data_IF_918504132756
#
_entry.id   IF_918504132756
#
_cell.length_a   1.000
_cell.length_b   1.000
_cell.length_c   1.000
_cell.angle_alpha   90.00
_cell.angle_beta   90.00
_cell.angle_gamma   90.00
#
_symmetry.space_group_name_H-M   'P 1'
#
loop_
_entity.id
_entity.type
_entity.pdbx_description
1 polymer ?
#
# COMPACT_ATOMS: atom_id res chain seq x y z
N UNK A 1 73.26 33.67 -15.88
CA UNK A 1 72.58 31.88 -16.14
C UNK A 1 72.23 31.77 -14.62
N UNK A 2 70.89 31.92 -14.63
CA UNK A 2 70.18 32.10 -13.41
C UNK A 2 68.79 31.37 -13.77
N UNK A 3 68.77 30.43 -13.50
CA UNK A 3 67.09 29.21 -13.52
C UNK A 3 66.36 29.52 -12.23
N UNK A 4 65.14 29.92 -12.58
CA UNK A 4 63.91 30.44 -11.65
C UNK A 4 63.19 28.79 -11.73
N UNK A 5 63.07 28.86 -10.63
CA UNK A 5 62.70 27.43 -9.74
C UNK A 5 61.04 28.17 -9.31
N UNK A 6 60.16 27.49 -9.54
CA UNK A 6 58.74 27.10 -9.08
C UNK A 6 58.28 26.72 -8.14
N UNK A 7 57.14 27.28 -7.17
CA UNK A 7 57.18 26.33 -5.60
C UNK A 7 56.18 25.66 -6.08
N UNK A 8 56.39 24.55 -5.65
CA UNK A 8 55.57 23.03 -5.16
C UNK A 8 54.63 23.67 -4.05
N UNK A 9 52.87 23.29 -4.64
CA UNK A 9 51.72 23.53 -3.60
C UNK A 9 50.96 22.12 -2.99
N UNK A 10 51.06 22.31 -1.93
CA UNK A 10 50.80 21.05 -1.06
C UNK A 10 48.95 20.95 -1.56
N UNK A 11 48.42 19.93 -1.82
CA UNK A 11 46.69 19.67 -2.10
C UNK A 11 46.55 19.02 -0.70
N UNK A 12 45.35 19.81 0.32
CA UNK A 12 44.88 19.04 1.38
C UNK A 12 44.18 18.27 1.08
N UNK A 13 44.38 17.12 1.13
CA UNK A 13 43.20 16.07 1.23
C UNK A 13 42.30 15.79 2.57
N UNK A 14 41.04 16.56 2.34
CA UNK A 14 40.11 16.65 3.17
C UNK A 14 38.28 16.49 3.33
N UNK A 15 38.52 16.31 1.81
CA UNK A 15 36.80 15.98 1.19
C UNK A 15 36.31 14.82 1.44
N UNK A 16 36.65 13.96 1.37
CA UNK A 16 36.15 12.58 1.04
C UNK A 16 35.30 12.03 2.23
N UNK A 17 35.71 12.68 3.77
CA UNK A 17 34.76 11.94 4.81
C UNK A 17 33.39 12.68 4.46
N UNK A 18 33.48 14.29 4.34
CA UNK A 18 32.20 14.40 4.73
C UNK A 18 31.17 13.97 3.69
N UNK A 19 31.35 13.59 2.50
CA UNK A 19 30.83 12.72 1.62
C UNK A 19 29.92 11.70 1.25
N UNK A 20 30.77 10.63 2.07
CA UNK A 20 30.48 9.63 2.43
C UNK A 20 29.46 9.29 4.23
N UNK A 21 29.21 10.24 4.76
CA UNK A 21 28.09 10.37 5.63
C UNK A 21 27.42 10.89 5.40
N UNK A 22 26.97 11.80 4.46
CA UNK A 22 25.98 12.71 3.81
C UNK A 22 25.35 11.99 3.26
N UNK A 23 25.93 10.33 2.40
CA UNK A 23 25.35 9.66 1.44
C UNK A 23 24.52 8.66 2.07
N UNK A 24 25.02 7.98 2.99
CA UNK A 24 24.61 7.38 4.60
C UNK A 24 23.56 7.69 5.54
N UNK A 25 23.24 8.80 5.64
CA UNK A 25 22.12 9.83 6.38
C UNK A 25 21.09 9.90 5.41
N UNK A 26 21.53 10.12 3.91
CA UNK A 26 20.43 9.74 3.02
C UNK A 26 19.52 8.71 2.40
N UNK A 27 20.71 7.50 2.66
CA UNK A 27 20.06 6.08 2.51
C UNK A 27 19.38 6.05 3.81
N UNK A 28 19.73 6.59 5.17
CA UNK A 28 19.24 5.45 6.16
C UNK A 28 17.53 6.84 5.85
N UNK A 29 17.46 7.72 5.73
CA UNK A 29 16.51 9.03 5.53
C UNK A 29 15.43 7.82 3.91
N UNK A 30 15.98 7.30 3.82
CA UNK A 30 14.83 6.60 2.65
C UNK A 30 14.72 5.28 3.14
N UNK A 31 15.53 4.58 3.58
CA UNK A 31 14.71 3.15 4.32
C UNK A 31 13.75 3.81 5.38
N UNK A 32 13.83 4.51 6.52
CA UNK A 32 13.02 5.19 7.74
C UNK A 32 11.96 5.56 6.68
N UNK A 33 11.95 6.40 5.62
CA UNK A 33 10.57 6.96 4.31
C UNK A 33 9.94 5.49 4.52
N UNK A 34 10.54 4.53 3.70
CA UNK A 34 9.40 3.50 3.26
C UNK A 34 8.94 2.59 4.51
N UNK A 35 9.53 2.63 5.67
CA UNK A 35 8.87 2.21 6.60
C UNK A 35 7.59 2.67 7.30
N UNK A 36 7.54 4.23 7.04
CA UNK A 36 6.55 5.02 7.38
C UNK A 36 5.18 5.52 6.15
N UNK A 37 5.39 4.86 5.31
CA UNK A 37 3.88 4.87 4.54
C UNK A 37 3.19 3.32 4.96
N UNK A 38 2.30 3.91 6.04
CA UNK A 38 1.18 2.66 5.85
C UNK A 38 0.99 2.27 8.16
N UNK A 39 1.53 3.35 8.55
CA UNK A 39 1.77 3.78 10.45
C UNK A 39 0.07 3.93 10.49
N UNK A 40 -0.80 3.14 10.67
CA UNK A 40 -2.16 3.12 11.44
C UNK A 40 -3.45 3.40 10.16
N UNK A 41 -3.25 2.38 8.86
CA UNK A 41 -4.39 1.80 8.43
C UNK A 41 -4.89 1.19 9.22
N UNK A 42 -6.40 1.85 9.60
CA UNK A 42 -6.72 0.84 10.20
C UNK A 42 -7.26 -0.52 9.64
N UNK A 43 -6.20 -2.12 10.29
CA UNK A 43 -5.95 -3.36 9.77
C UNK A 43 -7.40 -3.95 9.85
N UNK A 44 -8.25 -4.51 8.74
CA UNK A 44 -9.42 -5.56 8.95
C UNK A 44 -9.20 -6.51 9.23
N UNK A 45 -9.48 -7.03 10.58
CA UNK A 45 -9.11 -8.55 11.18
C UNK A 45 -10.64 -8.96 10.52
N UNK A 46 -10.35 -10.20 8.83
CA UNK A 46 -11.48 -10.93 8.82
C UNK A 46 -11.47 -12.28 9.52
N UNK A 47 -11.09 -12.33 10.71
CA UNK A 47 -10.97 -13.58 10.94
C UNK A 47 -12.17 -13.36 12.07
N UNK A 48 -12.56 -12.21 12.66
CA UNK A 48 -13.72 -11.70 13.72
C UNK A 48 -15.22 -11.94 13.25
N UNK A 49 -15.24 -11.57 11.85
CA UNK A 49 -16.20 -11.64 10.82
C UNK A 49 -16.78 -13.23 10.78
N UNK A 50 -18.40 -13.16 10.83
CA UNK A 50 -18.72 -14.82 10.18
C UNK A 50 -18.90 -15.55 9.17
N UNK A 51 -18.70 -16.35 8.83
CA UNK A 51 -18.50 -17.13 7.60
C UNK A 51 -19.17 -17.07 6.87
N UNK A 52 -20.88 -16.37 7.14
CA UNK A 52 -21.49 -16.15 6.03
C UNK A 52 -21.14 -14.88 5.51
N UNK A 53 -20.82 -13.74 5.92
CA UNK A 53 -20.41 -12.85 5.32
C UNK A 53 -19.01 -12.85 4.54
N UNK A 54 -18.00 -13.64 4.70
CA UNK A 54 -16.47 -14.04 4.37
C UNK A 54 -17.18 -14.55 2.78
N UNK A 55 -18.21 -15.54 3.03
CA UNK A 55 -18.81 -16.80 1.93
C UNK A 55 -18.77 -15.12 0.90
N UNK A 56 -20.29 -14.57 1.60
CA UNK A 56 -20.60 -13.63 0.78
C UNK A 56 -19.73 -12.67 -0.30
N UNK A 57 -18.53 -12.33 0.69
CA UNK A 57 -17.49 -11.15 0.06
C UNK A 57 -16.55 -12.42 -1.13
N UNK A 58 -16.66 -13.57 -1.35
CA UNK A 58 -16.20 -14.62 -2.07
C UNK A 58 -16.82 -14.62 -3.08
N UNK A 59 -18.37 -15.00 -2.96
CA UNK A 59 -19.43 -14.70 -4.42
C UNK A 59 -18.98 -13.56 -4.93
N UNK A 60 -19.32 -12.58 -4.17
CA UNK A 60 -19.50 -11.38 -5.46
C UNK A 60 -18.60 -10.74 -5.68
N UNK A 61 -16.95 -11.54 -5.10
CA UNK A 61 -15.77 -10.95 -6.09
C UNK A 61 -15.17 -12.02 -6.52
N UNK A 62 -15.95 -13.41 -7.25
CA UNK A 62 -15.84 -14.98 -7.40
C UNK A 62 -14.38 -14.95 -7.36
N UNK A 63 -14.16 -14.91 -5.55
CA UNK A 63 -12.85 -15.85 -5.34
C UNK A 63 -13.30 -17.06 -5.22
N UNK A 64 -12.24 -17.66 -5.90
CA UNK A 64 -12.13 -19.05 -6.06
C UNK A 64 -11.44 -19.91 -4.85
N UNK A 65 -12.81 -20.25 -4.14
CA UNK A 65 -12.24 -21.31 -2.71
C UNK A 65 -13.14 -22.64 -2.94
N UNK A 66 -11.80 -23.36 -2.36
CA UNK A 66 -12.57 -24.64 -2.00
C UNK A 66 -13.98 -24.69 -1.40
N UNK A 67 -14.84 -25.77 -1.79
CA UNK A 67 -15.78 -25.84 -0.75
C UNK A 67 -16.27 -26.19 0.35
N UNK A 68 -14.98 -27.31 0.88
CA UNK A 68 -14.35 -27.52 2.27
C UNK A 68 -13.65 -26.49 2.92
N UNK A 69 -13.69 -25.79 2.36
CA UNK A 69 -12.60 -24.71 3.35
C UNK A 69 -12.92 -24.14 4.90
N UNK A 70 -12.17 -23.99 5.64
CA UNK A 70 -12.21 -23.89 6.86
C UNK A 70 -12.22 -22.13 7.13
N UNK A 71 -12.88 -21.69 8.26
CA UNK A 71 -13.16 -20.22 8.47
C UNK A 71 -11.94 -19.63 8.18
N UNK A 72 -10.47 -19.68 8.91
CA UNK A 72 -9.42 -19.53 8.80
C UNK A 72 -8.96 -19.65 7.05
N UNK A 73 -8.94 -20.50 6.72
CA UNK A 73 -8.78 -20.34 4.63
C UNK A 73 -9.33 -19.77 4.20
N UNK A 74 -11.00 -19.38 4.22
CA UNK A 74 -11.34 -18.30 4.04
C UNK A 74 -10.86 -17.07 4.32
N UNK A 75 -11.10 -16.79 5.31
CA UNK A 75 -10.38 -15.06 5.96
C UNK A 75 -9.20 -14.58 5.31
N UNK A 76 -8.13 -15.94 5.09
CA UNK A 76 -6.89 -15.52 4.50
C UNK A 76 -7.38 -15.27 3.05
N UNK A 77 -8.11 -16.48 2.20
CA UNK A 77 -7.78 -15.79 1.09
C UNK A 77 -8.92 -14.21 0.85
N UNK A 78 -10.06 -14.26 1.41
CA UNK A 78 -10.15 -12.80 1.54
C UNK A 78 -9.59 -11.69 1.69
N UNK A 79 -8.96 -11.95 2.35
CA UNK A 79 -7.56 -10.75 3.17
C UNK A 79 -6.72 -10.47 1.98
N UNK A 80 -6.04 -11.66 1.52
CA UNK A 80 -5.30 -11.71 0.36
C UNK A 80 -6.06 -11.06 -1.04
N UNK A 81 -7.56 -11.35 -1.21
CA UNK A 81 -7.58 -10.56 -1.89
C UNK A 81 -8.17 -9.15 -1.92
N UNK A 82 -8.92 -8.79 -0.88
CA UNK A 82 -8.67 -7.44 -0.54
C UNK A 82 -7.89 -6.33 -0.65
N UNK A 83 -6.40 -6.95 0.02
CA UNK A 83 -5.33 -6.28 -0.21
C UNK A 83 -4.59 -6.29 -1.56
N UNK A 84 -5.50 -7.01 -2.42
CA UNK A 84 -4.80 -7.26 -3.83
C UNK A 84 -6.07 -6.27 -4.58
N UNK A 85 -7.04 -5.89 -4.59
CA UNK A 85 -7.93 -5.10 -4.73
C UNK A 85 -8.08 -3.88 -5.43
N UNK A 86 -7.98 -3.80 -6.87
CA UNK A 86 -7.81 -2.00 -7.27
C UNK A 86 -9.30 -1.94 -7.00
N UNK A 87 -9.33 -0.33 -6.55
CA UNK A 87 -10.99 -0.28 -6.71
C UNK A 87 -11.01 1.05 -8.02
N UNK A 88 -11.84 1.58 -8.76
CA UNK A 88 -12.38 2.81 -9.40
C UNK A 88 -13.00 3.66 -8.08
N UNK A 89 -12.10 4.55 -7.55
CA UNK A 89 -12.52 5.41 -6.45
C UNK A 89 -13.99 6.29 -6.62
N UNK A 90 -13.76 7.28 -7.73
CA UNK A 90 -15.25 7.74 -8.20
C UNK A 90 -16.09 7.32 -8.00
N UNK A 91 -15.90 6.10 -9.27
CA UNK A 91 -17.17 5.37 -8.99
C UNK A 91 -17.97 4.57 -8.12
N UNK A 92 -16.84 4.29 -6.83
CA UNK A 92 -17.03 3.27 -5.30
C UNK A 92 -17.80 4.60 -4.74
N UNK A 93 -17.02 5.91 -5.03
CA UNK A 93 -18.05 6.70 -3.38
C UNK A 93 -19.08 7.18 -3.97
N UNK A 94 -19.33 7.52 -5.07
CA UNK A 94 -20.33 7.83 -6.48
C UNK A 94 -21.49 6.64 -5.59
N UNK A 95 -21.28 5.45 -6.11
CA UNK A 95 -22.41 4.38 -5.54
C UNK A 95 -22.56 4.41 -4.16
N UNK A 96 -21.36 4.44 -3.37
CA UNK A 96 -21.69 4.54 -1.94
C UNK A 96 -22.45 5.63 -1.58
N UNK A 97 -22.61 6.72 -1.59
CA UNK A 97 -22.97 8.01 -1.36
C UNK A 97 -24.90 7.90 -2.06
N UNK A 98 -24.77 7.49 -3.35
CA UNK A 98 -25.66 7.38 -3.63
C UNK A 98 -27.15 6.41 -3.15
N UNK A 99 -26.37 4.88 -2.11
CA UNK A 99 -26.87 3.78 -2.29
C UNK A 99 -26.96 4.05 -0.73
N UNK A 100 -26.51 5.17 0.21
CA UNK A 100 -26.67 5.55 1.52
C UNK A 100 -27.66 6.21 1.60
N UNK A 101 -27.60 7.27 0.23
CA UNK A 101 -28.66 8.37 0.66
C UNK A 101 -30.30 8.14 0.29
N UNK A 102 -29.98 7.21 -0.67
CA UNK A 102 -31.54 6.89 -1.01
C UNK A 102 -32.12 5.28 -1.04
N UNK A 103 -31.26 4.59 0.61
CA UNK A 103 -31.30 3.05 0.64
C UNK A 103 -33.00 2.38 0.85
N UNK A 104 -33.93 3.89 1.17
CA UNK A 104 -35.13 3.37 1.22
C UNK A 104 -36.04 3.83 0.19
N UNK A 105 -35.72 4.42 -0.94
CA UNK A 105 -36.23 5.30 -2.07
C UNK A 105 -36.26 3.80 -3.40
N UNK A 106 -37.60 4.08 -4.08
CA UNK A 106 -37.67 2.73 -5.53
C UNK A 106 -35.85 3.07 -6.29
N UNK A 107 -35.71 4.44 -5.97
CA UNK A 107 -34.34 4.81 -6.94
C UNK A 107 -33.01 3.89 -6.84
N UNK A 108 -33.25 2.79 -5.74
CA UNK A 108 -32.31 2.34 -5.40
C UNK A 108 -31.48 1.55 -7.17
N UNK A 109 -29.72 2.06 -7.22
CA UNK A 109 -29.30 1.79 -7.99
C UNK A 109 -29.00 -0.04 -8.33
N UNK A 110 -29.33 -0.80 -9.41
CA UNK A 110 -29.07 -1.50 -9.63
C UNK A 110 -27.38 -2.30 -9.49
N UNK A 111 -26.79 -3.00 -8.29
CA UNK A 111 -25.49 -3.11 -8.10
C UNK A 111 -25.65 -4.30 -9.29
N UNK A 112 -24.52 -3.90 -10.37
CA UNK A 112 -24.49 -4.61 -11.34
C UNK A 112 -23.38 -5.57 -11.25
N UNK A 113 -23.67 -6.65 -10.78
CA UNK A 113 -22.44 -8.07 -10.05
C UNK A 113 -21.50 -8.16 -11.65
N UNK A 114 -20.81 -7.27 -12.25
CA UNK A 114 -19.79 -7.52 -13.26
C UNK A 114 -18.79 -6.47 -13.52
N UNK A 115 -18.02 -6.72 -12.56
CA UNK A 115 -16.84 -6.35 -13.56
C UNK A 115 -15.77 -7.48 -13.37
#
# INVERSE_FOLDING_TARGET
MGVKQKPTQSTPMNGLSQVLDKDREREKRRRAAETNVGKEFQTIDFNSMDISILRKYARVHKIKVKSKTNKEELAAAVSRHFANQTVKELDTITCFLYTAHYKDSVLRLPLQTGF
#
